data_IF_942627666926
#
_entry.id   IF_942627666926
#
_cell.length_a   1.000
_cell.length_b   1.000
_cell.length_c   1.000
_cell.angle_alpha   90.00
_cell.angle_beta   90.00
_cell.angle_gamma   90.00
#
_symmetry.space_group_name_H-M   'P 1'
#
loop_
_entity.id
_entity.type
_entity.pdbx_description
1 polymer ?
#
# COMPACT_ATOMS: atom_id res chain seq x y z
N UNK A 1 -30.82 25.15 -33.00
CA UNK A 1 -29.19 24.68 -33.08
C UNK A 1 -28.72 24.71 -31.63
N UNK A 2 -29.65 24.88 -30.36
CA UNK A 2 -29.08 24.72 -29.15
C UNK A 2 -29.12 23.49 -28.79
N UNK A 3 -29.73 22.71 -28.64
CA UNK A 3 -30.07 21.31 -28.57
C UNK A 3 -28.57 20.26 -28.54
N UNK A 4 -28.09 20.58 -29.42
CA UNK A 4 -27.19 19.24 -30.03
C UNK A 4 -25.78 19.80 -28.86
N UNK A 5 -25.63 20.83 -28.38
CA UNK A 5 -24.55 21.36 -27.30
C UNK A 5 -24.59 20.50 -26.30
N UNK A 6 -26.12 20.19 -25.41
CA UNK A 6 -26.50 19.03 -24.53
C UNK A 6 -26.10 17.83 -24.48
N UNK A 7 -26.34 17.48 -26.16
CA UNK A 7 -25.85 15.77 -26.26
C UNK A 7 -24.57 15.58 -26.28
N UNK A 8 -23.44 16.57 -26.43
CA UNK A 8 -21.49 16.83 -26.48
C UNK A 8 -21.64 16.74 -24.98
N UNK A 9 -22.72 17.69 -24.03
CA UNK A 9 -21.63 17.58 -22.52
C UNK A 9 -22.32 16.33 -22.10
N UNK A 10 -23.58 15.32 -22.13
CA UNK A 10 -24.12 13.90 -21.91
C UNK A 10 -23.30 12.78 -21.77
N UNK A 11 -22.53 12.86 -23.04
CA UNK A 11 -21.43 11.89 -23.50
C UNK A 11 -19.94 12.46 -22.91
N UNK A 12 -19.64 13.07 -22.35
CA UNK A 12 -18.65 13.59 -21.12
C UNK A 12 -18.66 12.91 -20.07
N UNK A 13 -19.97 12.58 -19.88
CA UNK A 13 -20.08 12.19 -18.06
C UNK A 13 -20.02 10.65 -17.89
N UNK A 14 -19.99 10.21 -19.33
CA UNK A 14 -19.92 8.27 -19.18
C UNK A 14 -18.23 8.28 -18.97
N UNK A 15 -17.23 8.97 -18.46
CA UNK A 15 -16.05 8.26 -17.60
C UNK A 15 -16.74 7.99 -16.09
N UNK A 16 -17.57 7.23 -15.66
CA UNK A 16 -17.25 6.36 -14.69
C UNK A 16 -16.24 5.72 -14.60
N UNK A 17 -14.98 5.82 -14.57
CA UNK A 17 -14.08 5.21 -14.66
C UNK A 17 -13.86 4.09 -13.74
N UNK A 18 -14.99 2.68 -13.84
CA UNK A 18 -14.38 1.85 -13.16
C UNK A 18 -12.79 1.99 -11.88
N UNK A 19 -12.90 1.91 -10.65
CA UNK A 19 -11.91 1.95 -9.92
C UNK A 19 -10.56 1.41 -10.45
N UNK A 20 -9.55 1.44 -10.91
CA UNK A 20 -8.62 0.53 -11.16
C UNK A 20 -8.48 -0.67 -10.17
N UNK A 21 -8.45 -1.97 -10.67
CA UNK A 21 -8.24 -3.16 -10.04
C UNK A 21 -7.98 -3.03 -9.32
N UNK A 22 -6.03 -2.67 -9.12
CA UNK A 22 -5.49 -2.76 -7.93
C UNK A 22 -5.91 -1.25 -6.45
N UNK A 23 -6.67 -0.47 -7.19
CA UNK A 23 -6.97 0.50 -5.77
C UNK A 23 -8.23 -0.64 -5.58
N UNK A 24 -9.15 -1.33 -5.58
CA UNK A 24 -9.96 -1.94 -5.25
C UNK A 24 -9.69 -3.30 -4.43
N UNK A 25 -8.62 -3.84 -4.94
CA UNK A 25 -7.86 -4.52 -3.93
C UNK A 25 -7.37 -4.18 -2.43
N UNK A 26 -6.29 -2.71 -2.67
CA UNK A 26 -5.80 -2.14 -1.51
C UNK A 26 -7.26 -1.64 -0.62
N UNK A 27 -8.45 -1.32 -1.53
CA UNK A 27 -9.40 -0.81 -0.54
C UNK A 27 -9.74 -1.95 0.40
N UNK A 28 -9.82 -3.17 -0.34
CA UNK A 28 -10.45 -4.56 0.92
C UNK A 28 -8.91 -4.60 1.76
N UNK A 29 -8.03 -4.87 1.25
CA UNK A 29 -6.85 -5.28 2.34
C UNK A 29 -7.21 -4.27 3.35
N UNK A 30 -7.25 -2.92 3.09
CA UNK A 30 -7.38 -1.81 4.14
C UNK A 30 -9.11 -2.37 4.89
N UNK A 31 -9.95 -2.76 4.56
CA UNK A 31 -10.69 -3.41 5.00
C UNK A 31 -10.55 -4.57 6.01
N UNK A 32 -10.15 -5.34 5.70
CA UNK A 32 -9.71 -6.20 6.57
C UNK A 32 -8.61 -6.44 7.50
N UNK A 33 -7.79 -5.09 7.30
CA UNK A 33 -6.80 -4.91 8.74
C UNK A 33 -7.70 -3.86 9.69
N UNK A 34 -8.86 -3.33 9.15
CA UNK A 34 -9.67 -3.12 10.45
C UNK A 34 -10.48 -4.07 11.27
N UNK A 35 -10.11 -5.24 10.77
CA UNK A 35 -11.26 -6.84 11.19
C UNK A 35 -10.39 -7.71 11.89
N UNK A 36 -8.80 -7.20 11.51
CA UNK A 36 -7.76 -8.34 11.56
C UNK A 36 -7.31 -7.84 13.26
N UNK A 37 -6.89 -9.42 14.10
CA UNK A 37 -6.43 -9.70 15.26
C UNK A 37 -5.20 -9.06 15.25
N UNK A 38 -4.58 -8.78 16.17
CA UNK A 38 -3.39 -8.71 16.39
C UNK A 38 -1.77 -10.03 16.50
N UNK A 39 -2.19 -10.20 15.18
CA UNK A 39 -1.69 -12.15 14.74
C UNK A 39 -0.56 -11.99 13.70
N UNK A 40 -0.02 -12.85 13.23
CA UNK A 40 0.19 -13.23 12.23
C UNK A 40 0.00 -13.14 10.89
N UNK A 41 -1.12 -13.15 11.20
CA UNK A 41 -2.24 -13.21 9.74
C UNK A 41 -2.13 -11.27 9.37
N UNK A 42 -2.41 -10.35 10.84
CA UNK A 42 -2.16 -8.94 10.85
C UNK A 42 -0.94 -8.74 9.99
N UNK A 43 0.03 -9.37 10.21
CA UNK A 43 1.54 -9.04 9.92
C UNK A 43 1.50 -9.32 8.30
N UNK A 44 0.97 -10.32 7.49
CA UNK A 44 0.94 -10.88 6.26
C UNK A 44 0.26 -9.75 5.66
N UNK A 45 -0.92 -9.07 6.10
CA UNK A 45 -1.45 -7.90 5.98
C UNK A 45 -1.22 -6.79 5.71
N UNK A 46 -0.50 -6.13 6.81
CA UNK A 46 0.30 -4.83 6.66
C UNK A 46 1.52 -5.17 5.30
N UNK A 47 2.21 -6.03 5.53
CA UNK A 47 3.13 -6.26 4.28
C UNK A 47 1.99 -6.48 2.83
N UNK A 48 1.66 -7.13 2.64
CA UNK A 48 0.21 -6.63 1.68
C UNK A 48 0.14 -5.56 1.19
N UNK A 49 -0.48 -4.36 2.33
CA UNK A 49 -0.59 -3.09 2.07
C UNK A 49 0.66 -2.37 1.77
N UNK A 50 1.63 -2.59 2.82
CA UNK A 50 3.14 -1.78 2.68
C UNK A 50 3.90 -2.21 0.69
N UNK A 51 3.26 -3.32 0.40
CA UNK A 51 4.12 -3.52 -0.94
C UNK A 51 3.02 -2.76 -2.01
N UNK A 52 2.04 -2.73 -2.13
CA UNK A 52 0.86 -2.30 -2.91
C UNK A 52 1.37 -0.73 -2.69
N UNK A 53 1.18 -0.09 -1.67
CA UNK A 53 1.79 1.31 -1.80
C UNK A 53 3.37 1.80 -2.29
N UNK A 54 4.04 0.45 -1.93
CA UNK A 54 5.45 1.04 -3.00
C UNK A 54 5.59 0.96 -4.14
N UNK A 55 4.66 -0.22 -4.53
CA UNK A 55 4.37 -0.74 -6.23
C UNK A 55 3.43 0.78 -6.82
N UNK A 56 3.14 1.13 -6.33
CA UNK A 56 2.19 2.97 -6.43
C UNK A 56 3.19 4.25 -6.30
N UNK A 57 4.15 3.75 -5.77
CA UNK A 57 5.31 5.28 -5.76
C UNK A 57 4.85 6.02 -4.42
N UNK A 58 4.25 5.21 -3.49
CA UNK A 58 3.66 6.41 -2.29
C UNK A 58 4.84 5.86 -1.23
N UNK A 59 6.06 6.35 -1.02
CA UNK A 59 6.79 5.73 -0.12
C UNK A 59 6.62 5.68 1.47
N UNK A 60 6.19 7.28 1.94
CA UNK A 60 5.22 7.55 2.86
C UNK A 60 4.65 6.19 3.42
N UNK A 61 3.73 6.18 2.48
CA UNK A 61 2.61 4.92 2.99
C UNK A 61 3.04 3.39 3.22
N UNK A 62 4.30 3.26 2.15
CA UNK A 62 4.71 1.84 2.44
C UNK A 62 5.76 2.18 3.60
N UNK A 63 6.08 3.23 4.08
CA UNK A 63 6.82 3.26 5.34
C UNK A 63 6.23 3.01 6.72
N UNK A 64 4.80 3.63 6.40
CA UNK A 64 3.91 3.89 7.57
C UNK A 64 3.24 2.05 7.64
N UNK A 65 3.33 1.79 6.62
CA UNK A 65 2.52 -0.13 7.30
C UNK A 65 3.61 -0.80 7.22
N UNK A 66 4.92 -0.60 6.78
CA UNK A 66 5.95 -1.60 6.87
C UNK A 66 6.50 -1.50 8.33
N UNK A 67 6.50 -0.42 9.16
CA UNK A 67 6.64 -0.35 10.46
C UNK A 67 5.78 -0.87 10.85
N UNK A 68 4.93 -0.71 10.82
CA UNK A 68 3.26 -1.59 12.15
C UNK A 68 3.40 -2.99 11.66
N UNK A 69 4.06 -3.48 10.64
CA UNK A 69 4.23 -4.31 10.02
C UNK A 69 5.48 -5.04 11.18
N UNK A 70 6.68 -4.58 11.28
CA UNK A 70 8.00 -4.17 12.00
C UNK A 70 7.45 -4.85 13.66
N UNK A 71 7.03 -3.97 13.89
CA UNK A 71 6.50 -3.88 15.23
C UNK A 71 5.93 -4.80 15.87
N UNK A 72 4.51 -5.52 14.82
CA UNK A 72 3.93 -6.32 15.23
C UNK A 72 4.64 -7.74 15.33
N UNK A 73 5.61 -7.72 14.08
CA UNK A 73 6.65 -9.04 14.31
C UNK A 73 7.43 -9.26 15.50
N UNK A 74 7.89 -8.58 15.38
CA UNK A 74 8.88 -8.14 16.47
C UNK A 74 8.21 -8.78 18.30
N UNK A 75 7.26 -8.62 18.34
CA UNK A 75 5.97 -8.91 20.02
C UNK A 75 5.45 -10.31 19.33
N UNK A 76 5.31 -10.80 18.18
CA UNK A 76 5.38 -11.93 17.59
C UNK A 76 6.10 -13.29 17.88
N UNK A 77 7.43 -12.65 17.58
CA UNK A 77 9.02 -13.70 17.27
C UNK A 77 8.78 -13.67 16.22
N UNK A 78 7.92 -13.23 14.73
CA UNK A 78 7.81 -13.52 13.63
C UNK A 78 8.93 -13.00 12.58
N UNK A 79 10.14 -13.87 12.99
CA UNK A 79 11.63 -13.34 12.46
C UNK A 79 11.36 -13.36 10.99
N UNK A 80 10.33 -13.78 9.67
CA UNK A 80 9.60 -13.93 8.49
C UNK A 80 9.05 -12.21 8.27
N UNK A 81 8.42 -11.90 9.34
CA UNK A 81 7.42 -10.77 9.14
C UNK A 81 8.79 -10.07 9.68
N UNK A 82 9.68 -9.78 10.42
CA UNK A 82 10.41 -9.08 10.93
C UNK A 82 11.69 -9.03 9.07
N UNK A 83 11.48 -9.59 8.51
CA UNK A 83 12.83 -9.45 7.51
C UNK A 83 12.13 -8.81 6.26
N UNK A 84 10.54 -9.52 6.01
CA UNK A 84 9.92 -8.57 4.97
C UNK A 84 9.41 -6.75 5.32
N UNK A 85 8.73 -7.13 6.47
CA UNK A 85 8.74 -5.71 7.03
C UNK A 85 10.27 -4.27 6.75
N UNK A 86 10.87 -5.25 7.48
CA UNK A 86 12.51 -4.48 6.93
C UNK A 86 13.12 -4.48 5.30
N UNK A 87 12.69 -5.35 4.63
CA UNK A 87 12.73 -5.01 3.26
C UNK A 87 11.80 -3.98 2.42
N UNK A 88 10.79 -3.76 3.00
CA UNK A 88 9.99 -2.83 2.43
C UNK A 88 10.08 -1.38 2.66
N UNK A 89 10.98 -1.04 4.33
CA UNK A 89 11.52 -0.17 4.54
C UNK A 89 12.44 -0.15 3.97
N UNK A 90 13.38 -0.71 3.50
CA UNK A 90 14.38 -0.50 2.85
C UNK A 90 14.01 -0.05 1.38
N UNK A 91 12.61 -0.61 0.85
CA UNK A 91 12.50 0.14 -0.80
C UNK A 91 11.65 1.26 -0.20
N UNK A 92 11.41 1.70 0.44
CA UNK A 92 10.88 2.71 0.65
C UNK A 92 11.78 4.08 0.52
N UNK A 93 13.12 3.58 1.17
CA UNK A 93 14.05 4.59 1.31
C UNK A 93 15.16 4.67 -0.10
N UNK A 94 14.97 3.72 -0.85
CA UNK A 94 15.85 3.59 -2.31
C UNK A 94 14.64 4.72 -3.28
N UNK A 95 13.18 4.63 -2.84
CA UNK A 95 12.16 5.42 -3.49
C UNK A 95 12.47 6.96 -3.41
N UNK A 96 13.20 6.90 -2.02
CA UNK A 96 13.24 8.59 -1.83
C UNK A 96 14.50 8.97 -2.02
N UNK A 97 15.17 8.16 -2.70
CA UNK A 97 16.71 8.45 -3.28
C UNK A 97 17.84 8.14 -2.11
N UNK A 98 17.34 7.46 -0.87
CA UNK A 98 18.58 7.75 0.60
C UNK A 98 18.79 6.51 0.48
N UNK A 99 19.53 5.75 -0.52
CA UNK A 99 20.32 4.67 -0.34
C UNK A 99 20.96 3.88 0.57
N UNK A 100 21.89 5.18 1.06
CA UNK A 100 22.49 4.49 2.62
C UNK A 100 21.27 3.95 3.79
N UNK A 101 20.16 4.73 3.79
CA UNK A 101 19.25 4.93 4.96
C UNK A 101 18.66 2.94 4.43
N UNK A 102 18.84 2.82 3.12
CA UNK A 102 18.35 1.39 2.45
C UNK A 102 19.24 0.24 2.89
N UNK A 103 20.56 0.31 3.19
CA UNK A 103 21.04 -0.60 3.26
C UNK A 103 20.87 -0.76 5.22
N UNK A 104 20.55 -0.16 6.13
CA UNK A 104 20.53 -0.47 7.40
C UNK A 104 19.66 -1.26 7.65
N UNK A 105 18.37 -1.02 6.61
CA UNK A 105 17.36 -1.97 6.17
C UNK A 105 17.43 -3.20 5.78
N UNK A 106 18.34 -3.70 4.99
CA UNK A 106 18.23 -4.70 4.37
C UNK A 106 19.28 -6.03 5.03
N UNK A 107 20.43 -4.89 6.14
CA UNK A 107 20.95 -6.29 7.15
C UNK A 107 20.30 -6.17 8.01
#
# INVERSE_FOLDING_TARGET
MRSWLFILLLTFSRLITPLPAKAEELQDLLTKLKQSRQDTAQVQLLLQIAKAYANGGAPDSNSFYAERALRLSMLLNDQLGEALARYQLGRSQIARANYLRALEHFL
#
